data_IF_862220538212
#
_entry.id   IF_862220538212
#
_cell.length_a   1.000
_cell.length_b   1.000
_cell.length_c   1.000
_cell.angle_alpha   90.00
_cell.angle_beta   90.00
_cell.angle_gamma   90.00
#
_symmetry.space_group_name_H-M   'P 1'
#
loop_
_entity.id
_entity.type
_entity.pdbx_description
1 polymer ?
#
# COMPACT_ATOMS: atom_id res chain seq x y z
N UNK A 1 -5.38 9.81 -4.97
CA UNK A 1 -4.44 8.59 -4.82
C UNK A 1 -2.90 9.00 -4.94
N UNK A 2 -2.46 7.77 -4.28
CA UNK A 2 -0.80 8.75 -3.51
C UNK A 2 -0.04 7.03 -4.02
N UNK A 3 1.15 7.89 -4.43
CA UNK A 3 2.23 6.48 -4.45
C UNK A 3 3.60 7.04 -3.89
N UNK A 4 4.09 6.09 -3.30
CA UNK A 4 5.74 6.58 -2.44
C UNK A 4 6.13 5.22 -2.83
N UNK A 5 7.95 5.94 -3.37
CA UNK A 5 8.48 4.76 -3.25
C UNK A 5 9.98 5.63 -2.72
N UNK A 6 10.59 4.08 -1.77
CA UNK A 6 12.14 4.39 -1.07
C UNK A 6 12.34 3.23 -1.28
N UNK A 7 14.02 3.35 -0.76
CA UNK A 7 14.93 2.43 -1.07
C UNK A 7 15.49 2.54 0.09
N UNK A 8 15.84 1.16 0.75
CA UNK A 8 16.31 0.95 2.10
C UNK A 8 17.57 0.25 2.35
N UNK A 9 18.63 0.80 2.35
CA UNK A 9 19.89 -0.39 2.57
C UNK A 9 20.08 -0.75 3.79
N UNK A 10 19.95 -2.31 3.32
CA UNK A 10 19.93 -2.87 4.91
C UNK A 10 20.86 -3.59 4.96
N UNK A 11 22.26 -3.32 4.73
CA UNK A 11 23.32 -3.38 4.67
C UNK A 11 23.84 -4.58 4.06
N UNK A 12 22.89 -5.66 3.48
CA UNK A 12 22.90 -6.88 2.57
C UNK A 12 22.63 -7.07 1.14
N UNK A 13 21.73 -5.57 0.66
CA UNK A 13 21.16 -5.44 -0.44
C UNK A 13 20.34 -4.09 -0.35
N UNK A 14 19.66 -3.73 -1.14
CA UNK A 14 18.49 -2.62 -1.27
C UNK A 14 17.28 -3.49 -1.49
N UNK A 15 16.52 -3.11 -0.69
CA UNK A 15 15.20 -3.15 -0.50
C UNK A 15 14.07 -1.99 -0.76
N UNK A 16 13.44 -2.41 -1.83
CA UNK A 16 12.54 -1.54 -2.57
C UNK A 16 11.52 -1.31 -2.22
N UNK A 17 10.94 -0.62 -1.21
CA UNK A 17 9.27 -0.64 -0.58
C UNK A 17 8.51 0.86 -1.75
N UNK A 18 7.61 -0.24 -2.06
CA UNK A 18 6.66 0.86 -3.01
C UNK A 18 5.25 0.97 -1.87
N UNK A 19 4.53 2.40 -1.31
CA UNK A 19 3.14 2.70 -0.95
C UNK A 19 2.41 2.90 -1.79
N UNK A 20 1.47 2.33 -1.82
CA UNK A 20 0.46 3.05 -2.92
C UNK A 20 -1.19 3.05 -2.09
N UNK A 21 -1.78 4.33 -2.13
CA UNK A 21 -2.87 4.42 -1.04
C UNK A 21 -3.98 5.20 -2.27
N UNK A 22 -5.34 4.79 -2.32
CA UNK A 22 -6.18 4.89 -2.91
C UNK A 22 -7.69 4.78 -2.51
N UNK A 23 -8.46 5.44 -2.71
CA UNK A 23 -10.20 5.14 -2.09
C UNK A 23 -10.04 3.71 -2.15
N UNK A 24 -10.86 3.33 -1.23
CA UNK A 24 -11.24 1.97 -1.18
C UNK A 24 -12.72 1.31 -2.49
N UNK A 25 -13.32 2.19 -2.52
CA UNK A 25 -14.73 2.34 -3.34
C UNK A 25 -15.82 1.23 -2.68
N UNK A 26 -15.24 1.33 -1.17
CA UNK A 26 -16.95 0.09 -1.13
C UNK A 26 -17.82 1.20 -0.64
N UNK A 27 -19.06 0.40 -0.96
CA UNK A 27 -20.70 0.80 -1.21
C UNK A 27 -21.69 0.11 0.32
N UNK A 28 -22.12 0.66 0.63
CA UNK A 28 -23.25 0.08 1.39
C UNK A 28 -24.44 -0.61 1.12
N UNK A 29 -25.26 -1.45 1.00
CA UNK A 29 -25.98 -2.16 1.08
C UNK A 29 -26.88 -0.87 -0.21
N UNK A 30 -27.10 -0.18 0.99
CA UNK A 30 -28.17 1.02 -0.30
C UNK A 30 -27.30 1.77 -1.50
N UNK A 31 -26.26 1.52 -1.81
CA UNK A 31 -25.54 1.93 -2.95
C UNK A 31 -25.04 3.33 -2.44
N UNK A 32 -24.83 3.33 -1.02
CA UNK A 32 -24.17 5.10 -0.98
C UNK A 32 -22.41 4.41 -0.52
N UNK A 33 -22.07 5.25 -1.02
CA UNK A 33 -20.46 5.00 -1.16
C UNK A 33 -19.81 5.58 0.47
N UNK A 34 -18.90 4.49 0.65
CA UNK A 34 -18.28 4.55 1.87
C UNK A 34 -17.37 5.42 1.80
N UNK A 35 -17.47 6.61 2.96
CA UNK A 35 -16.46 7.75 2.51
C UNK A 35 -14.84 7.69 3.52
N UNK A 36 -13.93 8.15 3.48
CA UNK A 36 -12.62 7.92 4.57
C UNK A 36 -11.85 6.74 4.76
N UNK A 37 -12.14 5.40 3.68
CA UNK A 37 -11.59 4.70 3.96
C UNK A 37 -10.65 4.33 2.44
N UNK A 38 -9.53 4.26 2.87
CA UNK A 38 -8.58 4.07 1.76
C UNK A 38 -7.68 2.79 1.85
N UNK A 39 -7.48 2.33 0.13
CA UNK A 39 -6.95 1.01 0.24
C UNK A 39 -5.38 1.47 0.34
N UNK A 40 -4.23 0.60 1.70
CA UNK A 40 -3.02 0.95 1.33
C UNK A 40 -2.53 -0.50 1.00
N UNK A 41 -1.48 -0.09 0.08
CA UNK A 41 -0.94 -1.67 -0.58
C UNK A 41 0.79 -1.18 -0.05
N UNK A 42 1.11 -2.13 0.15
CA UNK A 42 2.88 -2.09 0.91
C UNK A 42 3.19 -3.11 0.03
N UNK A 43 3.94 -2.62 -0.84
CA UNK A 43 5.10 -3.59 -2.15
C UNK A 43 6.69 -3.34 -1.61
N UNK A 44 6.88 -4.81 -1.45
CA UNK A 44 8.63 -5.07 -0.84
C UNK A 44 9.23 -5.79 -2.09
N UNK A 45 10.19 -5.35 -2.38
CA UNK A 45 11.30 -5.78 -3.61
C UNK A 45 12.71 -5.92 -3.61
N UNK A 46 12.80 -6.96 -3.14
CA UNK A 46 14.47 -7.00 -3.06
C UNK A 46 14.86 -8.00 -3.94
N UNK A 47 16.28 -8.28 -4.10
CA UNK A 47 17.28 -9.21 -4.95
C UNK A 47 18.00 -10.72 -3.73
N UNK A 48 17.42 -11.61 -3.79
CA UNK A 48 18.20 -12.48 -2.89
C UNK A 48 18.70 -13.44 -3.91
N UNK A 49 20.46 -14.02 -3.70
CA UNK A 49 21.22 -14.55 -4.70
C UNK A 49 20.65 -14.67 -5.93
N UNK A 50 20.69 -13.22 -6.53
CA UNK A 50 20.27 -12.94 -8.26
C UNK A 50 18.91 -13.58 -8.59
N UNK A 51 18.15 -13.47 -7.60
CA UNK A 51 16.49 -13.61 -8.01
C UNK A 51 16.08 -12.68 -7.12
N UNK A 52 15.12 -11.83 -7.76
CA UNK A 52 14.07 -11.07 -7.37
C UNK A 52 13.16 -11.66 -6.71
N UNK A 53 12.76 -10.61 -5.69
CA UNK A 53 11.33 -11.37 -4.33
C UNK A 53 10.58 -10.21 -4.21
N UNK A 54 9.68 -11.02 -3.88
CA UNK A 54 8.21 -9.43 -3.84
C UNK A 54 7.46 -9.82 -2.98
N UNK A 55 6.92 -9.28 -2.23
CA UNK A 55 5.55 -9.17 -1.21
C UNK A 55 5.13 -8.11 -1.18
N UNK A 56 3.71 -8.42 -1.26
CA UNK A 56 2.76 -7.89 -1.02
C UNK A 56 1.77 -8.06 0.08
N UNK A 57 1.47 -6.85 0.74
CA UNK A 57 0.13 -6.87 1.57
C UNK A 57 -0.53 -5.54 1.81
N UNK A 58 -1.86 -5.91 1.61
CA UNK A 58 -2.89 -4.91 1.21
C UNK A 58 -3.53 -4.86 2.57
N UNK A 59 -4.50 -3.28 3.14
CA UNK A 59 -5.16 -3.50 4.48
C UNK A 59 -5.89 -1.91 4.52
N UNK A 60 -6.83 -1.69 4.99
CA UNK A 60 -7.68 -0.58 4.50
C UNK A 60 -7.43 0.24 6.09
N UNK A 61 -7.36 1.48 5.46
CA UNK A 61 -7.33 2.70 6.60
C UNK A 61 -8.35 3.12 6.29
N UNK A 62 -9.21 3.45 7.67
CA UNK A 62 -10.25 4.40 7.55
C UNK A 62 -9.57 6.10 8.87
N UNK A 63 -10.30 6.74 7.91
CA UNK A 63 -10.40 8.00 9.00
C UNK A 63 -11.62 8.87 8.94
N UNK A 64 -11.91 8.84 9.76
CA UNK A 64 -13.43 9.40 10.00
C UNK A 64 -13.31 10.13 9.32
N UNK A 65 -14.34 10.89 8.72
CA UNK A 65 -14.39 12.07 7.65
C UNK A 65 -13.83 13.37 8.55
N UNK A 66 -13.29 13.86 7.70
CA UNK A 66 -12.30 15.46 8.30
C UNK A 66 -13.84 16.41 8.45
N UNK A 67 -14.43 16.27 9.64
CA UNK A 67 -15.23 16.54 9.92
C UNK A 67 -14.99 18.71 10.54
#
# INVERSE_FOLDING_TARGET
DAKKEFNIDTGYGIVKVIQKSEPAGLEEENGAKLTGINLVTLAVQWTRGGVSQSRQVQFYVYRPGAI
#
